data_IF_160015096255
#
_entry.id   IF_160015096255
#
_cell.length_a   1.000
_cell.length_b   1.000
_cell.length_c   1.000
_cell.angle_alpha   90.00
_cell.angle_beta   90.00
_cell.angle_gamma   90.00
#
_symmetry.space_group_name_H-M   'P 1'
#
loop_
_entity.id
_entity.type
_entity.pdbx_description
1 polymer ?
#
# COMPACT_ATOMS: atom_id res chain seq x y z
N UNK A 1 27.69 -43.18 67.04
CA UNK A 1 26.94 -41.95 67.29
C UNK A 1 26.22 -42.17 66.60
N UNK A 2 24.46 -41.83 67.36
CA UNK A 2 23.71 -41.03 68.50
C UNK A 2 23.97 -39.57 67.38
N UNK A 3 22.96 -38.40 67.37
CA UNK A 3 21.16 -38.99 68.05
C UNK A 3 20.45 -38.75 66.94
N UNK A 4 19.04 -37.96 67.55
CA UNK A 4 17.79 -38.00 66.97
C UNK A 4 17.69 -36.46 66.81
N UNK A 5 16.10 -36.19 65.89
CA UNK A 5 15.54 -34.88 65.79
C UNK A 5 15.99 -33.16 65.06
N UNK A 6 15.16 -33.38 64.21
CA UNK A 6 14.22 -31.73 64.38
C UNK A 6 13.48 -31.84 63.53
N UNK A 7 12.05 -31.23 63.79
CA UNK A 7 11.45 -30.79 62.80
C UNK A 7 11.59 -28.95 62.57
N UNK A 8 12.15 -27.93 61.70
CA UNK A 8 11.64 -26.94 61.25
C UNK A 8 10.38 -26.12 60.12
N UNK A 9 9.66 -25.91 61.23
CA UNK A 9 8.18 -25.37 60.42
C UNK A 9 8.95 -23.62 60.27
N UNK A 10 9.20 -23.29 59.16
CA UNK A 10 9.15 -22.34 58.87
C UNK A 10 8.70 -21.35 57.73
N UNK A 11 7.33 -20.20 58.15
CA UNK A 11 6.12 -19.54 57.32
C UNK A 11 7.25 -18.58 57.32
N UNK A 12 7.26 -18.34 55.60
CA UNK A 12 7.74 -17.68 55.02
C UNK A 12 6.36 -16.89 53.91
N UNK A 13 5.53 -15.89 54.07
CA UNK A 13 5.36 -14.94 53.14
C UNK A 13 5.14 -15.41 51.90
N UNK A 14 3.53 -15.49 51.88
CA UNK A 14 2.64 -15.64 50.39
C UNK A 14 3.20 -14.14 49.30
N UNK A 15 3.71 -14.87 48.26
CA UNK A 15 3.88 -13.64 46.89
C UNK A 15 2.88 -13.70 46.31
N UNK A 16 1.64 -12.82 46.67
CA UNK A 16 0.67 -12.47 45.75
C UNK A 16 1.27 -12.12 44.38
N UNK A 17 1.14 -13.69 43.59
CA UNK A 17 1.57 -12.87 42.12
C UNK A 17 -0.09 -11.74 41.42
N UNK A 18 0.39 -11.33 41.45
CA UNK A 18 -0.85 -9.75 41.15
C UNK A 18 -0.74 -10.22 39.66
N UNK A 19 -1.60 -11.05 39.54
CA UNK A 19 -1.88 -11.34 37.76
C UNK A 19 -1.66 -9.84 36.67
N UNK A 20 -1.12 -9.52 36.40
CA UNK A 20 -1.18 -8.85 35.55
C UNK A 20 -2.17 -9.49 34.25
N UNK A 21 -2.77 -9.23 34.18
CA UNK A 21 -4.38 -9.57 33.36
C UNK A 21 -3.48 -8.14 32.15
N UNK A 22 -2.61 -8.47 31.19
CA UNK A 22 -2.22 -8.00 30.12
C UNK A 22 -3.56 -7.83 29.35
N UNK A 23 -4.03 -6.92 29.59
CA UNK A 23 -5.23 -6.51 28.55
C UNK A 23 -4.07 -6.25 26.87
N UNK A 24 -4.92 -7.00 26.00
CA UNK A 24 -4.13 -7.41 24.74
C UNK A 24 -4.22 -5.54 24.13
N UNK A 25 -2.74 -5.47 23.77
CA UNK A 25 -2.99 -4.00 23.48
C UNK A 25 -3.88 -3.85 21.80
N UNK A 26 -4.64 -3.53 22.10
CA UNK A 26 -5.33 -3.43 20.64
C UNK A 26 -4.91 -2.54 19.67
N UNK A 27 -4.03 -3.52 18.89
CA UNK A 27 -3.86 -2.76 17.41
C UNK A 27 -4.33 -1.84 17.17
N UNK A 28 -4.58 -0.59 16.99
CA UNK A 28 -5.25 0.33 16.06
C UNK A 28 -5.42 -0.35 15.00
N UNK A 29 -6.48 -0.53 13.83
CA UNK A 29 -6.42 -0.66 12.81
C UNK A 29 -5.87 0.20 11.81
N UNK A 30 -4.57 -0.22 11.05
CA UNK A 30 -3.90 0.40 10.23
C UNK A 30 -5.01 0.94 9.20
N UNK A 31 -4.81 2.48 9.47
CA UNK A 31 -5.89 3.62 8.60
C UNK A 31 -5.43 3.65 7.65
N UNK A 32 -6.14 3.36 6.09
CA UNK A 32 -6.01 3.15 5.24
C UNK A 32 -5.48 4.69 4.50
N UNK A 33 -4.02 4.70 4.24
CA UNK A 33 -3.78 6.16 3.34
C UNK A 33 -3.86 6.30 2.04
N UNK A 34 -4.26 6.92 1.30
CA UNK A 34 -4.45 7.70 0.07
C UNK A 34 -3.42 9.00 -0.11
N UNK A 35 -2.70 8.41 -1.00
CA UNK A 35 -1.48 9.52 -1.89
C UNK A 35 -2.24 9.56 -3.72
N UNK A 36 -2.19 10.86 -4.17
CA UNK A 36 -2.44 10.95 -5.45
C UNK A 36 -1.41 11.78 -5.99
N UNK A 37 -1.10 11.54 -7.15
CA UNK A 37 0.21 12.78 -7.90
C UNK A 37 -0.35 12.92 -9.18
N UNK A 38 -0.70 14.13 -10.18
CA UNK A 38 -1.42 14.34 -11.07
C UNK A 38 -0.29 15.38 -11.62
N UNK A 39 -0.34 14.68 -13.06
CA UNK A 39 0.28 15.23 -14.51
C UNK A 39 -0.69 15.81 -15.94
N UNK A 40 -0.48 16.94 -16.35
CA UNK A 40 -1.24 17.05 -17.67
C UNK A 40 -0.02 17.27 -18.59
N UNK A 41 -0.30 15.96 -19.60
CA UNK A 41 0.11 15.99 -20.50
C UNK A 41 -0.62 15.59 -21.84
N UNK A 42 -1.02 16.73 -23.06
CA UNK A 42 -2.16 16.52 -24.04
C UNK A 42 -3.46 16.20 -23.11
N UNK A 43 -3.38 15.42 -22.02
CA UNK A 43 -4.74 14.98 -21.12
C UNK A 43 -4.43 15.25 -19.45
N UNK A 44 -5.65 15.63 -18.93
CA UNK A 44 -4.44 15.53 -16.95
C UNK A 44 -5.06 14.10 -16.93
N UNK A 45 -3.48 13.36 -16.33
CA UNK A 45 -3.73 12.40 -15.92
C UNK A 45 -3.47 12.24 -14.20
N UNK A 46 -4.36 10.98 -13.65
CA UNK A 46 -3.97 11.13 -11.78
C UNK A 46 -3.84 9.31 -11.85
N UNK A 47 -2.61 9.81 -10.95
CA UNK A 47 -2.51 8.34 -10.25
C UNK A 47 -2.90 8.32 -8.85
N UNK A 48 -3.66 7.62 -8.22
CA UNK A 48 -3.95 7.79 -6.60
C UNK A 48 -3.50 6.14 -6.23
N UNK A 49 -2.64 5.86 -4.85
CA UNK A 49 -2.14 4.49 -4.09
C UNK A 49 -2.85 4.82 -2.93
N UNK A 50 -3.66 3.73 -2.56
CA UNK A 50 -4.04 3.54 -1.62
C UNK A 50 -3.50 2.50 -0.55
N UNK A 51 -2.33 3.32 0.56
CA UNK A 51 -1.48 2.39 1.43
C UNK A 51 -2.08 1.70 2.32
N UNK A 52 -1.80 0.69 3.28
CA UNK A 52 -2.28 -0.34 4.38
C UNK A 52 -1.04 -0.58 5.03
N UNK A 53 -1.45 -0.38 6.42
CA UNK A 53 0.72 -0.80 6.92
C UNK A 53 0.34 0.43 8.05
N UNK A 54 1.62 0.59 8.97
CA UNK A 54 2.65 1.23 9.81
C UNK A 54 3.44 1.81 9.15
N UNK A 55 4.67 2.21 10.02
CA UNK A 55 5.60 2.63 9.85
C UNK A 55 6.52 2.33 9.55
N UNK A 56 6.66 1.00 9.28
CA UNK A 56 7.73 -0.04 8.52
C UNK A 56 6.97 -0.37 7.20
N UNK A 57 5.52 -0.88 7.21
CA UNK A 57 4.40 -1.70 6.10
C UNK A 57 3.75 -0.72 5.35
N UNK A 58 4.27 -0.71 4.32
CA UNK A 58 3.76 0.20 3.44
C UNK A 58 3.16 -0.56 1.95
N UNK A 59 2.53 -1.62 2.09
CA UNK A 59 1.48 -2.70 1.09
C UNK A 59 0.56 -1.66 0.74
N UNK A 60 0.25 -1.97 -0.59
CA UNK A 60 -0.83 -1.29 -1.33
C UNK A 60 -2.23 -2.42 -1.58
N UNK A 61 -2.76 -1.78 -1.26
CA UNK A 61 -4.35 -2.66 -1.59
C UNK A 61 -5.26 -2.15 -3.07
N UNK A 62 -4.96 -0.62 -3.45
CA UNK A 62 -5.21 -0.25 -4.51
C UNK A 62 -4.58 0.49 -5.32
N UNK A 63 -4.77 0.82 -6.86
CA UNK A 63 -4.44 1.69 -7.23
C UNK A 63 -5.35 2.33 -8.17
N UNK A 64 -5.78 3.70 -8.14
CA UNK A 64 -6.72 4.14 -9.02
C UNK A 64 -6.26 4.90 -10.23
N UNK A 65 -6.17 4.90 -11.65
CA UNK A 65 -6.46 5.81 -12.15
C UNK A 65 -6.87 6.53 -13.21
N UNK A 66 -6.65 7.95 -13.58
CA UNK A 66 -8.03 8.46 -13.95
C UNK A 66 -7.39 9.40 -15.19
N UNK A 67 -8.00 9.28 -16.40
CA UNK A 67 -7.93 10.07 -17.43
C UNK A 67 -8.74 11.19 -17.93
N UNK A 68 -8.96 12.23 -17.82
CA UNK A 68 -9.97 13.17 -18.17
C UNK A 68 -9.77 14.26 -19.22
N UNK A 69 -10.90 14.60 -20.09
CA UNK A 69 -10.05 14.63 -21.59
C UNK A 69 -11.00 15.26 -22.15
N UNK A 70 -12.23 14.64 -22.44
CA UNK A 70 -13.33 14.56 -23.80
C UNK A 70 -12.48 13.58 -25.12
N UNK A 71 -11.31 13.88 -25.24
CA UNK A 71 -10.30 14.17 -26.41
C UNK A 71 -9.67 12.76 -26.52
N UNK A 72 -9.57 12.05 -27.30
CA UNK A 72 -8.36 11.01 -27.60
C UNK A 72 -8.80 9.88 -26.94
N UNK A 73 -7.32 8.74 -26.84
CA UNK A 73 -8.02 7.28 -25.86
C UNK A 73 -6.21 7.21 -25.74
N UNK A 74 -5.63 5.89 -25.36
CA UNK A 74 -4.65 5.13 -25.17
C UNK A 74 -4.79 3.94 -23.88
N UNK A 75 -3.22 4.16 -23.97
CA UNK A 75 -2.83 2.88 -23.39
C UNK A 75 -2.47 3.74 -21.51
N UNK A 76 -2.43 2.52 -20.73
CA UNK A 76 -1.55 2.80 -19.51
C UNK A 76 -1.25 1.26 -18.90
N UNK A 77 -0.17 1.70 -17.96
CA UNK A 77 0.31 0.58 -16.96
C UNK A 77 0.84 0.96 -15.91
N UNK A 78 0.30 0.00 -14.90
CA UNK A 78 0.72 0.06 -13.48
C UNK A 78 2.06 -0.95 -13.31
N UNK A 79 2.78 0.09 -11.98
CA UNK A 79 4.14 -0.69 -11.62
C UNK A 79 4.22 -0.06 -10.09
N UNK A 80 4.72 -1.31 -9.62
CA UNK A 80 5.23 -1.37 -8.28
C UNK A 80 6.81 -1.51 -7.99
N UNK A 81 7.38 -1.51 -7.31
CA UNK A 81 9.12 -2.16 -6.82
C UNK A 81 9.36 -3.65 -7.45
N UNK A 82 8.46 -4.36 -7.74
CA UNK A 82 8.27 -5.85 -8.15
C UNK A 82 8.05 -6.05 -9.73
N UNK A 83 7.62 -4.84 -10.30
CA UNK A 83 7.45 -5.13 -11.76
C UNK A 83 5.83 -4.63 -11.61
N UNK A 84 5.38 -5.22 -13.27
CA UNK A 84 3.89 -4.73 -13.40
C UNK A 84 3.23 -5.18 -13.38
N UNK A 85 1.83 -4.32 -12.55
CA UNK A 85 0.78 -5.22 -11.23
C UNK A 85 -0.09 -5.15 -12.56
N UNK A 86 -0.83 -4.38 -13.54
CA UNK A 86 -2.04 -4.50 -14.44
C UNK A 86 -1.82 -3.48 -15.39
N UNK A 87 -2.40 -3.85 -16.34
CA UNK A 87 -2.35 -2.81 -17.85
C UNK A 87 -3.60 -2.29 -18.76
N UNK A 88 -3.71 -1.80 -19.58
CA UNK A 88 -5.43 -1.53 -20.34
C UNK A 88 -5.43 -2.88 -21.25
N UNK A 89 -5.43 -4.07 -20.96
CA UNK A 89 -5.76 -5.05 -21.74
C UNK A 89 -7.25 -5.46 -21.36
N UNK A 90 -7.95 -4.90 -20.09
CA UNK A 90 -8.89 -4.67 -19.70
C UNK A 90 -9.90 -3.42 -20.45
N UNK A 91 -9.12 -2.49 -20.95
CA UNK A 91 -9.81 -1.12 -21.64
C UNK A 91 -8.87 -0.10 -21.83
N UNK A 92 -8.51 1.05 -23.00
CA UNK A 92 -7.90 2.05 -23.20
C UNK A 92 -8.64 3.21 -22.14
N UNK A 93 -7.59 4.15 -21.57
CA UNK A 93 -7.94 5.18 -21.09
C UNK A 93 -8.67 6.58 -21.57
N UNK A 94 -9.98 6.45 -21.65
CA UNK A 94 -11.01 7.38 -22.62
C UNK A 94 -12.00 7.83 -21.25
N UNK A 95 -12.49 8.90 -20.96
CA UNK A 95 -13.35 9.81 -20.13
C UNK A 95 -14.06 8.75 -19.25
N UNK A 96 -13.01 7.83 -18.80
CA UNK A 96 -13.34 6.76 -17.29
C UNK A 96 -12.01 6.99 -16.68
N UNK A 97 -12.47 6.51 -15.15
CA UNK A 97 -11.51 6.18 -13.94
C UNK A 97 -11.19 4.49 -14.26
N UNK A 98 -10.23 3.73 -14.29
CA UNK A 98 -10.14 2.64 -14.55
C UNK A 98 -9.23 2.30 -12.97
N UNK A 99 -9.44 1.27 -12.28
CA UNK A 99 -9.19 0.98 -11.18
C UNK A 99 -8.47 -0.20 -10.91
N UNK A 100 -7.37 -0.61 -10.16
CA UNK A 100 -6.66 -1.84 -9.94
C UNK A 100 -7.03 -1.50 -8.64
N UNK A 101 -7.65 -3.23 -7.93
CA UNK A 101 -7.69 -3.33 -6.72
C UNK A 101 -7.01 -4.89 -6.36
N UNK A 102 -5.88 -5.35 -5.71
CA UNK A 102 -5.39 -6.34 -4.83
C UNK A 102 -4.35 -5.61 -4.11
N UNK A 103 -3.93 -7.15 -3.63
CA UNK A 103 -2.82 -6.56 -2.17
C UNK A 103 -1.62 -6.66 -3.19
N UNK A 104 -0.51 -6.24 -2.44
CA UNK A 104 1.21 -6.36 -3.23
C UNK A 104 1.86 -6.04 -2.21
N UNK A 105 2.86 -6.10 -1.60
CA UNK A 105 3.99 -6.38 -0.38
C UNK A 105 4.52 -4.99 -0.73
N UNK A 106 4.43 -4.25 0.06
CA UNK A 106 5.42 -2.64 -0.48
C UNK A 106 5.98 -2.37 1.43
N UNK A 107 7.30 -2.06 0.64
CA UNK A 107 8.13 -1.20 1.77
C UNK A 107 7.97 0.41 1.89
N UNK A 108 8.50 1.02 2.97
CA UNK A 108 8.41 2.52 2.85
C UNK A 108 9.38 2.86 2.30
N UNK A 109 9.26 4.06 1.58
CA UNK A 109 9.71 4.66 0.48
C UNK A 109 9.58 3.73 -1.45
N UNK A 110 8.89 2.97 -0.99
CA UNK A 110 8.81 2.58 -2.31
C UNK A 110 8.20 3.04 -3.44
N UNK A 111 8.12 3.18 -4.90
CA UNK A 111 7.94 4.03 -5.78
C UNK A 111 6.56 2.90 -6.80
N UNK A 112 5.24 3.63 -6.25
CA UNK A 112 4.17 3.05 -7.16
C UNK A 112 4.37 3.94 -7.92
N UNK A 113 3.68 3.33 -9.54
CA UNK A 113 4.01 4.41 -10.60
C UNK A 113 2.88 3.96 -12.01
N UNK A 114 2.34 5.00 -12.64
CA UNK A 114 1.38 4.77 -13.81
C UNK A 114 2.10 5.29 -14.93
N UNK A 115 1.91 4.51 -15.76
CA UNK A 115 2.32 5.21 -17.25
C UNK A 115 1.41 5.16 -18.25
N UNK A 116 1.62 6.59 -18.88
CA UNK A 116 -0.12 6.55 -19.87
C UNK A 116 1.08 6.55 -21.39
N UNK A 117 0.08 6.02 -22.44
CA UNK A 117 0.25 6.73 -23.89
C UNK A 117 -0.98 6.61 -24.47
N UNK A 118 -0.75 8.18 -25.08
CA UNK A 118 -1.76 8.38 -26.16
C UNK A 118 -1.33 7.59 -27.56
N UNK A 119 -3.31 7.46 -27.80
CA UNK A 119 -2.95 6.52 -29.39
C UNK A 119 -3.46 7.97 -30.04
N UNK A 120 -2.80 7.93 -31.24
CA UNK A 120 -1.92 8.84 -32.18
C UNK A 120 -3.22 8.23 -33.31
N UNK A 121 -4.32 7.04 -32.98
CA UNK A 121 -5.36 7.44 -34.11
C UNK A 121 -4.53 6.49 -35.66
N UNK A 122 -5.65 5.88 -36.59
CA UNK A 122 -5.55 5.79 -37.81
C UNK A 122 -4.41 4.97 -37.59
N UNK A 123 -4.21 3.67 -36.98
CA UNK A 123 -3.21 2.90 -36.75
C UNK A 123 -1.53 3.33 -36.86
N UNK A 124 -1.52 5.02 -36.38
CA UNK A 124 -0.31 5.36 -36.21
C UNK A 124 0.62 5.01 -34.84
N UNK A 125 0.01 4.10 -34.08
CA UNK A 125 0.11 3.49 -32.76
C UNK A 125 0.46 4.54 -31.31
N UNK A 126 0.92 4.54 -30.47
CA UNK A 126 0.96 5.04 -29.09
C UNK A 126 2.02 5.78 -28.80
N UNK A 127 2.15 7.04 -28.73
CA UNK A 127 3.18 7.69 -27.94
C UNK A 127 3.24 7.88 -26.66
N UNK A 128 4.58 7.79 -26.40
CA UNK A 128 4.13 8.24 -24.41
C UNK A 128 3.98 9.30 -23.94
N UNK A 129 2.56 9.46 -23.03
CA UNK A 129 1.66 10.24 -23.05
C UNK A 129 2.71 10.59 -21.81
N UNK A 130 3.06 10.48 -20.91
CA UNK A 130 3.79 11.24 -19.60
C UNK A 130 4.76 10.40 -19.31
N UNK A 131 5.92 11.08 -18.40
CA UNK A 131 7.13 10.69 -17.82
C UNK A 131 6.02 9.62 -16.43
N UNK A 132 6.96 8.94 -15.86
CA UNK A 132 5.90 8.07 -15.36
C UNK A 132 5.47 8.85 -14.03
N UNK A 133 4.51 8.80 -13.76
CA UNK A 133 3.48 9.50 -11.98
C UNK A 133 3.48 8.33 -11.52
N UNK A 134 4.35 8.71 -10.00
CA UNK A 134 5.22 7.56 -9.11
C UNK A 134 4.97 8.27 -7.99
N UNK A 135 4.39 7.64 -7.44
CA UNK A 135 3.50 8.16 -5.72
C UNK A 135 4.46 6.53 -4.56
N UNK A 136 4.67 7.61 -3.25
CA UNK A 136 5.31 6.84 -2.21
C UNK A 136 4.75 6.96 -1.01
N UNK A 137 4.84 6.08 -0.20
CA UNK A 137 4.37 6.30 1.34
C UNK A 137 5.19 7.08 2.34
N UNK A 138 5.87 7.84 1.72
CA UNK A 138 7.34 8.71 2.88
C UNK A 138 6.14 10.15 2.62
N UNK A 139 6.09 10.13 4.01
CA UNK A 139 5.85 11.55 4.77
C UNK A 139 4.11 11.09 5.62
N UNK A 140 3.68 10.29 4.92
CA UNK A 140 2.29 9.87 5.30
C UNK A 140 2.65 9.10 7.16
#
# INVERSE_FOLDING_TARGET
>A
MRHRIAAAAAAATGIILASLTATPASAAPAVDRQRCQSATLFVNHTLCVTFQGDLYNADVVKMDVRASTSTGMGHWELYGPRGTIKNSLDGEWRNRTHDWSGWQDGAHGDLWCAVFWKDMGGGSGYIKGTQPLCVTSRGI
#
